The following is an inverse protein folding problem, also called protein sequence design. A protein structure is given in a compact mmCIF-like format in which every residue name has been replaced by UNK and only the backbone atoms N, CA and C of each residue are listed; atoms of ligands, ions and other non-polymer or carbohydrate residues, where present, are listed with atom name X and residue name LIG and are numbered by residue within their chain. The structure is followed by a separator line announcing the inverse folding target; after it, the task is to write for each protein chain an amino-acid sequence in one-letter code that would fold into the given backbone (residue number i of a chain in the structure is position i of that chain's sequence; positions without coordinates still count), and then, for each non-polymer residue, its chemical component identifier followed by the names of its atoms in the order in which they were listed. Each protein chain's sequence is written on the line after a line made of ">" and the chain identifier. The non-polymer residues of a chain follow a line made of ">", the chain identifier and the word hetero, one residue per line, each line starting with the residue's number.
data_IF_851677502900
#
_entry.id   IF_851677502900
#
_cell.length_a   1.000
_cell.length_b   1.000
_cell.length_c   1.000
_cell.angle_alpha   90.00
_cell.angle_beta   90.00
_cell.angle_gamma   90.00
#
_symmetry.space_group_name_H-M   'P 1'
#
loop_
_entity.id
_entity.type
_entity.pdbx_description
1 polymer ?
#
# COMPACT_ATOMS: atom_id res chain seq x y z
N UNK A 1 17.22 18.96 3.65
CA UNK A 1 17.66 17.40 2.83
C UNK A 1 16.85 17.68 1.06
N UNK A 2 18.16 17.95 0.60
CA UNK A 2 17.80 18.77 -1.08
C UNK A 2 18.28 17.71 -2.14
N UNK A 3 17.12 16.58 -1.74
CA UNK A 3 17.13 15.17 -3.32
C UNK A 3 16.07 14.33 -2.19
N UNK A 4 15.40 13.88 -3.72
CA UNK A 4 14.11 12.35 -3.36
C UNK A 4 15.60 11.39 -3.41
N UNK A 5 16.39 11.40 -3.77
CA UNK A 5 17.15 10.21 -4.11
C UNK A 5 19.06 10.19 -3.52
N UNK A 6 19.89 9.08 -4.23
CA UNK A 6 20.88 9.04 -4.09
C UNK A 6 21.79 9.20 -5.45
N UNK A 7 22.16 9.91 -5.82
CA UNK A 7 23.14 9.56 -7.39
C UNK A 7 24.44 8.91 -6.92
N UNK A 8 24.27 7.87 -7.71
CA UNK A 8 25.41 6.77 -7.65
C UNK A 8 26.06 7.05 -9.12
N UNK A 9 27.45 7.84 -9.71
CA UNK A 9 27.86 7.67 -10.82
C UNK A 9 26.67 7.69 -12.05
N UNK A 10 25.78 9.45 -11.67
CA UNK A 10 25.00 9.45 -12.96
C UNK A 10 23.55 9.17 -12.73
N UNK A 11 23.25 7.90 -11.90
CA UNK A 11 22.07 7.35 -11.96
C UNK A 11 21.07 7.62 -10.25
N UNK A 12 20.12 8.43 -10.51
CA UNK A 12 19.54 9.30 -9.13
C UNK A 12 18.69 7.82 -8.87
N UNK A 13 18.75 6.86 -7.72
CA UNK A 13 17.93 6.17 -7.17
C UNK A 13 17.13 6.50 -5.61
N UNK A 14 16.15 6.94 -5.83
CA UNK A 14 14.79 7.55 -5.45
C UNK A 14 14.74 6.90 -4.17
N UNK A 15 14.64 7.33 -3.07
CA UNK A 15 14.51 6.53 -1.55
C UNK A 15 13.30 5.70 -1.65
N UNK A 16 11.96 6.56 -2.18
CA UNK A 16 10.65 5.80 -2.37
C UNK A 16 11.07 4.44 -3.25
N UNK A 17 12.00 4.33 -3.98
CA UNK A 17 12.02 3.17 -4.68
C UNK A 17 13.16 1.89 -3.74
N UNK A 18 13.74 2.38 -3.01
CA UNK A 18 15.00 2.04 -1.98
C UNK A 18 13.40 1.36 -1.03
N UNK A 19 12.90 1.95 -0.51
CA UNK A 19 11.82 1.62 0.23
C UNK A 19 11.30 0.50 0.16
N UNK A 20 10.14 0.61 -0.89
CA UNK A 20 9.69 -0.65 -1.81
C UNK A 20 10.58 -1.85 -2.00
N UNK A 21 11.67 -1.19 -2.14
CA UNK A 21 12.35 -2.97 -2.57
C UNK A 21 12.69 -3.54 -1.27
N UNK A 22 13.49 -2.70 -0.33
CA UNK A 22 13.27 -3.65 0.97
C UNK A 22 12.06 -3.69 2.32
N UNK A 23 11.09 -3.51 1.55
CA UNK A 23 9.71 -3.55 1.80
C UNK A 23 9.73 -4.79 1.53
N UNK A 24 9.44 -5.25 0.13
CA UNK A 24 9.48 -6.32 -0.30
C UNK A 24 10.36 -7.52 -0.42
N UNK A 25 11.73 -7.01 0.31
CA UNK A 25 12.82 -7.77 0.58
C UNK A 25 12.54 -8.68 2.02
N UNK A 26 12.36 -7.87 2.78
CA UNK A 26 11.75 -7.89 4.55
C UNK A 26 10.41 -8.83 4.31
N UNK A 27 9.50 -8.61 3.89
CA UNK A 27 8.30 -9.33 3.58
C UNK A 27 8.49 -10.75 3.03
N UNK A 28 9.20 -10.89 2.20
CA UNK A 28 9.39 -12.39 1.60
C UNK A 28 10.30 -13.05 2.51
N UNK A 29 11.10 -12.34 3.09
CA UNK A 29 12.01 -13.05 4.29
C UNK A 29 10.90 -13.09 5.06
N UNK A 30 9.65 -12.56 5.87
CA UNK A 30 9.06 -12.84 6.35
C UNK A 30 7.93 -14.31 6.32
N UNK A 31 7.65 -13.97 5.30
CA UNK A 31 6.78 -15.37 4.61
C UNK A 31 7.41 -16.27 4.68
N UNK A 32 9.15 -16.22 3.77
CA UNK A 32 9.62 -17.72 4.05
C UNK A 32 9.92 -18.22 5.69
N UNK A 33 9.95 -17.71 6.64
CA UNK A 33 9.61 -17.77 7.81
C UNK A 33 8.67 -18.19 8.53
N UNK A 34 7.72 -17.54 8.29
CA UNK A 34 6.44 -17.93 8.38
C UNK A 34 6.08 -19.68 7.62
N UNK A 35 6.21 -19.98 6.41
CA UNK A 35 5.88 -20.86 5.83
C UNK A 35 6.64 -22.28 6.37
N UNK A 36 7.88 -21.63 6.78
CA UNK A 36 8.97 -22.85 7.51
C UNK A 36 8.13 -23.22 8.85
N UNK A 37 7.88 -22.21 9.56
CA UNK A 37 7.23 -22.79 10.97
C UNK A 37 6.55 -23.12 11.11
N UNK A 38 5.55 -22.78 9.88
CA UNK A 38 3.82 -23.51 9.79
C UNK A 38 3.63 -24.74 9.30
N UNK A 39 4.90 -25.27 8.75
CA UNK A 39 5.32 -26.26 8.13
C UNK A 39 4.01 -27.08 7.13
N UNK A 40 3.55 -26.09 5.87
CA UNK A 40 2.00 -26.40 5.53
C UNK A 40 2.28 -26.43 4.45
N UNK A 41 3.41 -26.31 3.62
CA UNK A 41 4.72 -26.28 2.23
C UNK A 41 5.65 -25.71 2.43
N UNK A 42 6.29 -26.31 1.29
CA UNK A 42 7.77 -26.26 1.29
C UNK A 42 8.40 -24.39 1.56
N UNK A 43 9.06 -23.88 2.45
CA UNK A 43 9.48 -22.52 2.13
C UNK A 43 10.09 -21.98 0.59
N UNK A 44 10.51 -22.79 0.27
CA UNK A 44 10.94 -22.22 -1.10
C UNK A 44 9.63 -21.69 -2.33
N UNK A 45 8.70 -22.13 -2.13
CA UNK A 45 7.56 -21.78 -2.79
C UNK A 45 7.34 -20.35 -2.79
N UNK A 46 7.24 -19.70 -1.56
CA UNK A 46 7.34 -18.29 -1.40
C UNK A 46 8.49 -17.59 -2.72
N UNK A 47 9.33 -18.21 -2.76
CA UNK A 47 10.30 -17.02 -3.46
C UNK A 47 9.69 -17.40 -5.06
N UNK A 48 9.59 -18.75 -5.37
CA UNK A 48 9.01 -19.60 -6.78
C UNK A 48 7.64 -18.57 -7.22
N UNK A 49 7.04 -18.14 -6.24
CA UNK A 49 5.56 -17.59 -6.53
C UNK A 49 6.04 -15.71 -6.84
N UNK A 50 7.43 -15.46 -5.88
CA UNK A 50 7.63 -14.00 -6.29
C UNK A 50 8.27 -14.14 -7.53
N UNK A 51 9.20 -14.54 -7.91
CA UNK A 51 9.60 -14.40 -9.03
C UNK A 51 8.36 -14.67 -10.37
N UNK A 52 7.59 -15.72 -9.87
CA UNK A 52 6.72 -15.71 -11.03
C UNK A 52 5.59 -14.07 -11.06
N UNK A 53 5.45 -13.87 -9.94
CA UNK A 53 4.81 -12.45 -9.74
C UNK A 53 4.87 -11.37 -10.41
N UNK A 54 6.53 -11.12 -10.31
CA UNK A 54 6.74 -9.67 -10.95
C UNK A 54 6.24 -9.63 -12.00
N UNK A 55 6.32 -10.13 -13.36
CA UNK A 55 6.56 -9.88 -14.87
C UNK A 55 4.59 -9.60 -14.72
N UNK A 56 3.42 -10.52 -14.77
CA UNK A 56 2.20 -9.88 -14.17
C UNK A 56 1.52 -9.15 -13.64
N UNK A 57 2.52 -8.57 -13.13
CA UNK A 57 1.95 -7.49 -11.29
C UNK A 57 2.05 -6.58 -12.47
N UNK A 58 3.16 -6.25 -13.08
CA UNK A 58 4.01 -5.10 -13.49
C UNK A 58 2.94 -5.18 -15.14
N UNK A 59 2.55 -5.72 -15.57
CA UNK A 59 1.71 -5.53 -16.90
C UNK A 59 0.57 -5.27 -16.41
N UNK A 60 0.20 -6.43 -15.45
CA UNK A 60 -1.19 -5.89 -15.09
C UNK A 60 -1.72 -4.38 -14.43
N UNK A 61 -0.71 -3.72 -13.50
CA UNK A 61 -0.34 -2.60 -13.55
C UNK A 61 -0.53 -1.43 -14.40
N UNK A 62 0.25 -1.88 -15.60
CA UNK A 62 0.04 -1.18 -17.35
C UNK A 62 -0.81 -1.24 -17.67
N UNK A 63 -1.69 -2.61 -17.88
CA UNK A 63 -2.84 -2.67 -18.20
C UNK A 63 -3.89 -1.90 -18.00
N UNK A 64 -4.33 -1.99 -16.65
CA UNK A 64 -5.38 -1.61 -16.08
C UNK A 64 -5.54 0.31 -15.89
N UNK A 65 -4.01 0.93 -15.56
CA UNK A 65 -3.66 2.51 -16.12
C UNK A 65 -4.15 2.68 -17.90
N UNK A 66 -3.75 1.83 -18.71
CA UNK A 66 -3.81 2.60 -19.68
C UNK A 66 -5.56 2.21 -19.99
N UNK A 67 -6.36 0.94 -19.43
CA UNK A 67 -7.70 0.96 -20.05
C UNK A 67 -8.75 2.23 -19.40
N UNK A 68 -8.15 2.76 -17.98
CA UNK A 68 -8.70 3.44 -17.65
C UNK A 68 -8.07 4.77 -17.97
N UNK A 69 -6.92 5.53 -18.67
CA UNK A 69 -6.68 6.39 -19.60
C UNK A 69 -6.55 6.36 -20.59
N UNK A 70 -7.37 5.66 -21.33
CA UNK A 70 -7.97 4.74 -22.82
C UNK A 70 -7.83 6.07 -23.83
N UNK A 71 -8.37 7.32 -23.34
CA UNK A 71 -8.98 8.70 -24.44
C UNK A 71 -7.88 9.15 -24.36
N UNK A 72 -6.62 9.44 -23.51
CA UNK A 72 -4.61 9.58 -24.24
C UNK A 72 -4.59 8.10 -24.94
N UNK A 73 -4.34 7.64 -24.83
CA UNK A 73 -3.80 6.31 -25.09
C UNK A 73 -4.29 5.75 -26.91
N UNK A 74 -5.56 5.96 -26.56
CA UNK A 74 -5.98 5.53 -28.42
C UNK A 74 -5.05 6.05 -29.35
N UNK A 75 -5.04 7.75 -29.17
CA UNK A 75 -4.34 8.57 -29.84
C UNK A 75 -2.37 7.98 -29.89
N UNK A 76 -2.07 7.30 -28.71
CA UNK A 76 -0.44 7.18 -28.42
C UNK A 76 -0.20 5.65 -27.93
N UNK A 77 -0.57 4.69 -29.07
CA UNK A 77 -0.62 3.87 -28.79
C UNK A 77 1.05 3.03 -28.82
N UNK A 78 1.69 3.95 -28.73
CA UNK A 78 3.44 3.23 -29.26
C UNK A 78 3.84 3.61 -28.10
N UNK A 79 3.16 4.47 -26.47
CA UNK A 79 3.58 4.39 -25.56
C UNK A 79 3.03 3.89 -24.46
N UNK A 80 1.82 2.73 -24.74
CA UNK A 80 1.51 1.78 -23.87
C UNK A 80 2.42 0.42 -23.64
N UNK A 81 3.57 0.44 -24.07
CA UNK A 81 4.83 -0.21 -23.22
C UNK A 81 5.85 0.54 -22.61
N UNK A 82 5.43 1.86 -22.60
CA UNK A 82 6.25 2.69 -21.82
C UNK A 82 6.85 2.84 -20.36
N UNK A 83 6.85 2.12 -19.54
CA UNK A 83 6.46 1.81 -18.47
C UNK A 83 7.37 2.85 -17.56
N UNK A 84 8.62 3.30 -18.36
CA UNK A 84 9.75 4.24 -17.22
C UNK A 84 9.28 5.39 -17.02
N UNK A 85 7.88 5.77 -17.97
CA UNK A 85 7.44 7.32 -18.11
C UNK A 85 6.24 7.33 -16.83
N UNK A 86 5.92 6.41 -15.65
CA UNK A 86 5.20 6.26 -14.74
C UNK A 86 3.65 5.61 -15.65
N UNK A 87 2.68 5.88 -14.98
CA UNK A 87 1.30 5.17 -15.43
C UNK A 87 1.45 3.93 -14.83
N UNK A 88 1.22 3.29 -14.11
CA UNK A 88 1.18 1.78 -13.05
C UNK A 88 0.17 2.12 -12.30
N UNK A 89 -1.20 1.38 -12.45
CA UNK A 89 -1.67 1.30 -11.26
C UNK A 89 -1.48 0.53 -10.21
N UNK A 90 -1.75 0.53 -9.00
CA UNK A 90 -1.64 -0.74 -7.72
C UNK A 90 -2.42 -1.99 -8.03
N UNK A 91 -3.70 -1.14 -7.83
CA UNK A 91 -4.94 -2.06 -8.44
C UNK A 91 -4.73 -3.16 -9.51
N UNK A 92 -4.39 -3.04 -10.75
CA UNK A 92 -3.71 -4.18 -11.87
C UNK A 92 -3.31 -4.57 -11.17
N UNK A 93 -1.91 -4.35 -10.55
CA UNK A 93 -0.85 -5.18 -10.18
C UNK A 93 -1.37 -6.53 -8.79
N UNK A 94 -2.35 -5.34 -8.02
CA UNK A 94 -2.82 -6.55 -7.05
C UNK A 94 -3.84 -7.38 -7.98
N UNK A 95 -4.78 -7.27 -8.82
CA UNK A 95 -5.62 -8.41 -9.56
C UNK A 95 -4.72 -9.35 -10.25
N UNK A 96 -3.87 -8.55 -10.86
CA UNK A 96 -2.64 -9.73 -11.66
C UNK A 96 -1.75 -10.07 -10.29
N UNK A 97 -1.41 -10.21 -9.66
CA UNK A 97 -1.03 -10.89 -8.33
C UNK A 97 -1.42 -12.14 -8.00
N UNK A 98 -2.86 -11.63 -7.57
CA UNK A 98 -4.29 -12.56 -7.32
C UNK A 98 -4.16 -13.50 -8.08
N UNK A 99 -4.63 -13.01 -9.42
CA UNK A 99 -4.58 -14.74 -10.13
C UNK A 99 -3.62 -15.16 -10.61
N UNK A 100 -1.74 -14.60 -10.62
CA UNK A 100 -0.76 -15.12 -11.07
C UNK A 100 -1.16 -16.49 -9.56
N UNK A 101 -1.24 -15.42 -7.86
CA UNK A 101 -1.62 -16.71 -7.24
C UNK A 101 -2.25 -18.17 -7.58
N UNK A 102 -3.47 -18.09 -7.92
CA UNK A 102 -4.67 -18.50 -8.18
C UNK A 102 -3.57 -19.82 -9.28
N UNK A 103 -3.16 -19.33 -10.33
CA UNK A 103 -2.78 -20.40 -11.25
C UNK A 103 -2.01 -20.80 -10.44
N UNK A 104 -0.55 -20.24 -9.71
CA UNK A 104 0.77 -21.00 -9.32
C UNK A 104 0.04 -21.97 -8.20
N UNK A 105 -0.98 -21.79 -7.18
CA UNK A 105 -1.07 -22.81 -6.24
C UNK A 105 -1.63 -23.94 -6.81
N UNK A 106 -2.62 -23.60 -8.23
CA UNK A 106 -3.18 -24.71 -8.43
C UNK A 106 -2.24 -25.51 -9.62
N UNK A 107 -1.12 -25.18 -10.52
CA UNK A 107 -0.21 -25.50 -10.79
C UNK A 107 0.96 -26.56 -9.51
N UNK A 108 1.31 -26.16 -8.61
CA UNK A 108 2.24 -26.61 -7.43
C UNK A 108 1.36 -27.48 -6.82
N UNK A 109 -0.11 -27.95 -6.79
CA UNK A 109 -1.26 -28.67 -5.90
C UNK A 109 -1.20 -28.23 -4.49
N UNK A 110 -1.18 -26.52 -4.40
CA UNK A 110 -1.05 -25.87 -2.58
C UNK A 110 -2.49 -25.51 -2.46
N UNK A 111 -3.14 -25.29 -1.48
CA UNK A 111 -4.17 -24.57 -0.74
C UNK A 111 -3.70 -23.27 -1.17
N UNK A 112 -4.30 -22.36 -1.66
CA UNK A 112 -4.27 -20.85 -1.71
C UNK A 112 -4.68 -20.54 -0.68
N UNK A 113 -5.22 -20.76 0.29
CA UNK A 113 -5.88 -20.34 1.47
C UNK A 113 -4.78 -20.56 2.75
N UNK A 114 -4.02 -21.13 2.22
CA UNK A 114 -2.66 -21.77 3.62
C UNK A 114 -1.69 -20.95 3.07
N UNK A 115 -1.48 -20.50 1.66
CA UNK A 115 -0.14 -19.74 1.40
C UNK A 115 -0.64 -18.75 1.16
N UNK A 116 -2.10 -18.44 1.21
CA UNK A 116 -2.27 -16.70 1.46
C UNK A 116 -2.50 -16.46 3.10
N UNK A 117 -2.61 -17.24 3.62
CA UNK A 117 -2.40 -17.27 5.19
C UNK A 117 -0.89 -16.73 5.67
N UNK A 118 -0.29 -17.61 4.94
CA UNK A 118 1.62 -17.13 5.09
C UNK A 118 1.79 -15.90 4.40
N UNK A 119 1.49 -15.30 3.21
CA UNK A 119 1.86 -14.19 2.30
C UNK A 119 1.51 -13.18 2.73
N UNK A 120 -0.02 -13.05 3.81
CA UNK A 120 -0.26 -12.09 4.67
C UNK A 120 0.28 -11.19 5.21
N UNK A 121 1.46 -12.07 5.90
CA UNK A 121 2.39 -11.38 7.02
C UNK A 121 3.40 -10.96 6.43
N UNK A 122 3.63 -11.24 5.03
CA UNK A 122 4.95 -10.57 4.09
C UNK A 122 4.12 -9.38 3.57
N UNK A 123 2.76 -9.09 3.25
CA UNK A 123 1.95 -8.54 2.65
C UNK A 123 2.33 -6.72 3.72
N UNK A 124 1.71 -7.58 4.89
CA UNK A 124 2.01 -6.04 5.93
C UNK A 124 3.21 -5.74 6.12
N UNK A 125 4.03 -6.20 6.01
CA UNK A 125 5.62 -5.46 6.03
C UNK A 125 5.92 -4.59 4.76
N UNK A 126 5.60 -5.08 3.93
CA UNK A 126 5.70 -4.39 2.34
C UNK A 126 4.51 -3.29 3.14
N UNK A 127 3.26 -3.47 3.61
CA UNK A 127 2.60 -2.07 3.70
C UNK A 127 3.05 -1.22 4.87
N UNK A 128 3.88 -2.21 6.13
CA UNK A 128 4.39 -0.89 7.10
C UNK A 128 5.23 -0.03 6.22
N UNK A 129 6.01 -0.62 5.36
CA UNK A 129 7.33 -0.04 5.22
C UNK A 129 6.90 0.54 3.87
N UNK A 130 6.27 0.57 2.90
CA UNK A 130 6.03 0.90 2.00
C UNK A 130 5.09 2.53 2.24
N UNK A 131 4.30 2.56 3.37
CA UNK A 131 4.14 3.66 4.08
C UNK A 131 5.06 5.23 4.14
N UNK A 132 6.33 4.67 4.25
CA UNK A 132 7.74 5.45 4.52
C UNK A 132 7.77 5.91 3.52
N UNK A 133 7.84 5.31 2.12
CA UNK A 133 7.61 5.92 0.68
C UNK A 133 6.85 7.40 0.41
N UNK A 134 5.68 7.25 1.39
CA UNK A 134 4.75 8.47 0.77
C UNK A 134 5.30 9.67 1.91
N UNK A 135 6.02 9.51 2.69
CA UNK A 135 6.91 10.61 3.78
C UNK A 135 7.76 11.13 2.71
N UNK A 136 8.65 10.42 2.05
CA UNK A 136 9.35 10.73 1.41
C UNK A 136 9.20 11.40 0.14
N UNK A 137 8.68 11.21 -0.62
CA UNK A 137 7.62 11.45 -1.36
C UNK A 137 6.36 13.22 -1.40
N UNK A 138 6.38 13.32 0.06
CA UNK A 138 5.89 14.12 0.98
C UNK A 138 4.15 13.75 -0.27
N UNK A 139 3.81 12.68 -0.19
CA UNK A 139 2.44 12.44 -0.71
C UNK A 139 1.33 11.73 0.30
N UNK A 140 0.42 11.53 0.02
CA UNK A 140 -1.06 10.77 0.46
C UNK A 140 -1.04 11.63 2.54
N UNK A 141 -0.93 12.52 2.56
CA UNK A 141 -0.85 13.00 3.74
C UNK A 141 -2.76 13.56 3.99
N UNK A 142 -2.60 14.07 5.10
CA UNK A 142 -4.37 14.28 5.38
C UNK A 142 -4.11 15.86 5.41
N UNK A 143 -5.80 16.22 5.67
CA UNK A 143 -5.92 17.79 6.24
C UNK A 143 -5.01 18.41 7.63
N UNK A 144 -5.48 19.52 7.61
CA UNK A 144 -4.30 20.42 8.82
C UNK A 144 -5.04 19.64 9.96
N UNK A 145 -3.37 19.93 10.46
CA UNK A 145 -3.31 19.68 11.99
C UNK A 145 -2.22 20.07 12.98
N UNK A 146 -2.37 20.51 14.07
CA UNK A 146 -1.65 20.94 15.11
C UNK A 146 -1.34 20.04 16.01
N UNK A 147 -1.25 18.90 15.70
CA UNK A 147 -0.90 17.96 16.67
C UNK A 147 0.51 17.94 16.76
N UNK A 148 0.99 17.02 18.24
CA UNK A 148 2.22 16.89 18.46
C UNK A 148 3.71 16.15 17.32
N UNK A 149 2.05 15.34 16.80
CA UNK A 149 2.78 14.38 15.36
C UNK A 149 2.69 15.02 14.02
N UNK A 150 2.06 16.20 14.44
CA UNK A 150 2.11 16.48 12.43
C UNK A 150 3.27 16.90 11.70
N UNK A 151 2.80 16.15 10.75
CA UNK A 151 4.12 16.54 9.63
C UNK A 151 4.38 17.84 8.95
N UNK A 152 5.62 18.14 9.32
CA UNK A 152 5.74 19.63 8.14
C UNK A 152 6.59 19.78 7.17
N UNK A 153 6.05 19.99 5.82
CA UNK A 153 6.17 19.47 4.55
C UNK A 153 6.00 21.33 4.33
N UNK A 154 7.84 21.58 3.72
CA UNK A 154 7.95 23.40 3.10
C UNK A 154 7.17 23.40 1.86
N UNK A 155 6.84 24.89 1.86
CA UNK A 155 5.83 24.71 0.61
C UNK A 155 6.45 25.24 -0.42
N UNK A 156 7.61 25.42 -0.74
CA UNK A 156 8.52 25.02 -1.86
C UNK A 156 8.34 23.97 -2.38
N UNK A 157 8.81 23.06 -1.47
CA UNK A 157 8.66 21.74 -2.06
C UNK A 157 7.16 21.64 -3.49
N UNK A 158 6.12 22.10 -2.88
CA UNK A 158 5.18 22.01 -3.92
C UNK A 158 5.26 23.19 -5.17
N UNK A 159 5.45 24.04 -4.63
CA UNK A 159 6.53 24.76 -6.02
C UNK A 159 7.32 24.41 -6.69
N UNK A 160 8.21 23.96 -6.28
CA UNK A 160 9.22 23.28 -7.03
C UNK A 160 8.93 22.07 -7.80
N UNK A 161 8.31 21.28 -7.61
CA UNK A 161 7.56 20.14 -8.12
C UNK A 161 6.48 20.31 -8.88
N UNK A 162 5.56 21.77 -9.14
CA UNK A 162 4.52 22.04 -9.52
C UNK A 162 3.30 21.55 -9.13
N UNK A 163 3.15 21.39 -8.05
CA UNK A 163 2.40 20.92 -6.93
C UNK A 163 1.26 21.64 -6.34
N UNK A 164 1.38 22.91 -6.34
CA UNK A 164 1.13 24.50 -5.56
C UNK A 164 -0.21 23.64 -5.25
N UNK A 165 -1.37 23.46 -6.44
CA UNK A 165 -2.65 23.22 -6.38
C UNK A 165 -3.12 22.43 -5.48
N UNK A 166 -2.26 21.16 -4.69
CA UNK A 166 -2.72 20.24 -4.05
C UNK A 166 -3.02 21.01 -2.73
N UNK A 167 -2.08 22.08 -2.22
CA UNK A 167 -2.24 23.02 -0.53
C UNK A 167 -3.61 23.58 -0.54
N UNK A 168 -3.10 24.28 -2.36
CA UNK A 168 -3.85 25.88 -2.48
C UNK A 168 -5.67 25.30 -2.69
N UNK A 169 -6.26 24.09 -2.95
CA UNK A 169 -7.49 23.28 -3.03
C UNK A 169 -8.06 23.21 -2.28
N UNK A 170 -6.94 22.84 -1.04
CA UNK A 170 -7.53 21.69 0.08
C UNK A 170 -7.52 22.85 1.59
N UNK A 171 -7.12 24.21 1.10
CA UNK A 171 -6.88 25.36 2.01
C UNK A 171 -5.96 24.91 3.14
N UNK A 172 -5.06 24.56 2.75
CA UNK A 172 -3.67 24.26 3.44
C UNK A 172 -2.69 25.65 3.45
N UNK A 173 -2.69 25.99 2.30
CA UNK A 173 -1.90 27.15 2.07
C UNK A 173 -2.16 28.53 2.90
N UNK A 174 -3.31 28.73 3.09
CA UNK A 174 -3.94 29.79 3.89
C UNK A 174 -3.42 29.52 5.68
N UNK A 175 -3.17 28.26 5.99
CA UNK A 175 -2.74 27.84 7.01
C UNK A 175 -1.13 27.33 7.33
N UNK A 176 -0.28 27.89 6.14
CA UNK A 176 0.88 27.96 6.34
C UNK A 176 1.54 28.28 8.20
N UNK A 177 2.51 27.75 8.49
CA UNK A 177 3.23 28.73 9.43
C UNK A 177 4.73 29.23 9.06
N UNK A 178 4.88 30.47 9.53
CA UNK A 178 6.17 30.88 8.80
C UNK A 178 7.32 30.80 9.98
N UNK A 179 8.41 30.43 9.61
CA UNK A 179 9.39 30.26 10.54
C UNK A 179 10.59 30.39 9.96
N UNK A 180 11.23 31.36 11.20
CA UNK A 180 12.47 32.04 10.76
C UNK A 180 13.57 30.95 11.69
N UNK A 181 14.39 30.38 10.66
CA UNK A 181 15.72 29.70 11.94
C UNK A 181 17.11 30.60 11.11
N UNK A 182 17.43 31.06 11.75
CA UNK A 182 18.92 31.68 11.43
C UNK A 182 18.60 33.30 10.59
N UNK A 183 19.43 32.80 9.51
CA UNK A 183 19.49 33.56 8.16
C UNK A 183 18.45 32.84 7.16
N UNK A 184 17.65 32.14 7.33
CA UNK A 184 16.95 31.40 6.66
C UNK A 184 15.61 31.28 7.05
N UNK A 185 14.68 31.78 6.05
CA UNK A 185 12.68 31.73 6.61
C UNK A 185 12.27 30.61 5.37
N UNK A 186 11.57 29.83 6.17
CA UNK A 186 10.72 28.89 5.73
C UNK A 186 9.57 28.88 5.65
N UNK A 187 8.17 28.76 4.85
CA UNK A 187 6.96 28.36 5.26
C UNK A 187 6.45 26.92 5.37
N UNK A 188 6.12 26.29 6.34
CA UNK A 188 6.09 24.85 6.24
C UNK A 188 4.01 24.64 6.47
N UNK A 189 3.36 23.60 5.62
CA UNK A 189 1.98 23.36 6.11
C UNK A 189 1.93 22.04 7.00
N UNK A 190 1.27 22.09 7.64
CA UNK A 190 1.05 20.77 9.15
C UNK A 190 0.07 20.17 8.57
N UNK A 191 0.32 19.10 8.51
CA UNK A 191 -0.60 17.73 7.98
C UNK A 191 -0.53 17.14 9.18
N UNK A 192 -2.04 15.82 9.43
CA UNK A 192 -2.17 14.41 9.57
C UNK A 192 -0.97 13.60 8.52
N UNK A 193 0.01 13.21 9.69
CA UNK A 193 0.85 12.15 8.75
C UNK A 193 -0.03 10.83 8.10
N UNK A 194 -0.01 11.00 7.55
CA UNK A 194 -1.14 9.70 7.47
C UNK A 194 -0.41 8.10 7.04
N UNK A 195 0.82 8.36 6.47
CA UNK A 195 1.48 7.41 6.48
C UNK A 195 2.06 6.65 7.61
N UNK A 196 1.85 7.24 8.67
CA UNK A 196 2.42 6.76 10.15
C UNK A 196 1.00 6.09 10.81
N UNK A 197 0.06 6.64 10.49
CA UNK A 197 -1.25 5.97 11.21
C UNK A 197 -1.05 4.77 10.61
N UNK A 198 -0.93 4.73 9.19
CA UNK A 198 -1.47 3.47 8.56
C UNK A 198 0.13 2.44 8.56
N UNK A 199 1.20 2.57 8.54
CA UNK A 199 2.05 2.31 9.07
C UNK A 199 2.29 1.27 10.51
N UNK A 200 1.69 2.20 11.67
CA UNK A 200 1.04 1.74 12.91
C UNK A 200 0.59 0.84 12.83
N UNK A 201 -0.62 1.59 12.61
CA UNK A 201 -2.02 0.14 12.20
C UNK A 201 -1.65 -1.14 11.66
N UNK A 202 -0.98 -1.12 10.58
CA UNK A 202 -0.13 -2.18 9.98
C UNK A 202 0.73 -3.13 10.63
N UNK A 203 1.43 -2.74 11.48
CA UNK A 203 2.68 -3.01 12.47
C UNK A 203 1.33 -3.38 13.89
N UNK A 204 0.93 -2.93 14.32
CA UNK A 204 -0.54 -3.55 15.16
C UNK A 204 -0.74 -4.55 14.76
N UNK A 205 -1.94 -4.38 13.37
CA UNK A 205 -2.26 -5.96 12.81
C UNK A 205 -1.28 -6.90 12.34
N UNK A 206 -0.44 -6.83 11.88
CA UNK A 206 0.84 -7.93 12.13
C UNK A 206 1.22 -8.36 13.22
N UNK A 207 1.52 -8.03 14.00
CA UNK A 207 2.07 -8.06 15.49
C UNK A 207 0.85 -8.87 16.04
N UNK A 208 -0.42 -8.82 15.87
CA UNK A 208 -1.85 -9.40 16.62
C UNK A 208 -1.79 -10.98 15.63
N UNK A 209 -1.80 -10.63 14.44
CA UNK A 209 -1.57 -11.88 13.52
C UNK A 209 -0.29 -13.06 13.87
N UNK A 210 0.99 -12.63 14.08
CA UNK A 210 2.00 -13.33 14.35
C UNK A 210 1.81 -14.19 15.54
N UNK A 211 1.60 -13.42 16.73
CA UNK A 211 1.55 -13.33 17.75
C UNK A 211 0.21 -14.44 18.47
N UNK A 212 -0.73 -13.80 18.42
CA UNK A 212 -2.06 -14.11 18.79
C UNK A 212 -2.72 -15.24 17.79
N UNK A 213 -3.02 -14.72 16.68
CA UNK A 213 -3.80 -15.19 15.73
C UNK A 213 -3.76 -16.70 14.98
N UNK A 214 -2.42 -16.14 15.02
CA UNK A 214 -1.07 -17.53 14.19
C UNK A 214 -1.60 -19.07 15.20
N UNK A 215 -1.52 -18.89 16.61
CA UNK A 215 -1.16 -19.67 17.12
C UNK A 215 -2.76 -20.32 17.57
N UNK A 216 -3.87 -19.52 17.51
CA UNK A 216 -5.31 -19.74 17.25
C UNK A 216 -6.17 -19.91 16.29
N UNK A 217 -5.89 -20.28 15.30
CA UNK A 217 -6.16 -20.30 13.55
C UNK A 217 -6.68 -21.59 13.43
N UNK A 218 -7.93 -21.96 13.34
CA UNK A 218 -8.65 -23.01 13.13
C UNK A 218 -9.29 -23.15 11.99
N UNK A 219 -9.29 -22.58 10.56
CA UNK A 219 -9.26 -23.33 9.22
C UNK A 219 -8.11 -22.41 8.37
N UNK A 220 -7.87 -23.09 7.33
CA UNK A 220 -6.98 -22.01 6.25
C UNK A 220 -7.51 -20.86 5.88
N UNK A 221 -7.27 -19.89 5.52
CA UNK A 221 -7.65 -19.11 5.03
C UNK A 221 -8.51 -17.61 6.16
N UNK A 222 -8.38 -18.34 7.58
CA UNK A 222 -8.23 -17.62 8.83
C UNK A 222 -7.60 -15.91 8.88
N UNK A 223 -5.94 -16.28 8.66
CA UNK A 223 -5.42 -14.85 8.76
C UNK A 223 -5.48 -14.20 7.69
N UNK A 224 -6.02 -14.75 6.48
CA UNK A 224 -6.56 -13.35 5.34
C UNK A 224 -7.39 -13.11 5.96
N UNK A 225 -8.57 -13.27 6.48
CA UNK A 225 -9.84 -13.20 6.65
C UNK A 225 -9.90 -11.62 7.69
N UNK A 226 -8.89 -11.82 9.14
CA UNK A 226 -8.47 -11.30 9.90
C UNK A 226 -8.02 -9.94 9.25
N UNK A 227 -6.95 -10.30 8.10
CA UNK A 227 -6.41 -9.21 7.62
C UNK A 227 -7.61 -8.38 6.94
N UNK A 228 -8.10 -8.80 6.10
CA UNK A 228 -9.20 -8.02 5.41
C UNK A 228 -10.12 -7.37 6.50
N UNK A 229 -10.24 -7.84 7.52
CA UNK A 229 -10.90 -6.82 8.57
C UNK A 229 -10.47 -6.28 8.90
N UNK A 230 -8.91 -6.36 9.76
CA UNK A 230 -7.96 -5.36 10.28
C UNK A 230 -7.79 -4.27 9.15
N UNK A 231 -7.13 -4.50 8.50
CA UNK A 231 -6.72 -3.57 7.46
C UNK A 231 -8.16 -2.84 6.62
N UNK A 232 -8.97 -3.38 6.61
CA UNK A 232 -10.36 -2.56 6.45
C UNK A 232 -10.51 -1.92 7.17
N UNK A 233 -11.04 -2.12 7.99
CA UNK A 233 -10.99 -1.05 9.45
C UNK A 233 -10.00 0.30 9.35
N UNK A 234 -8.98 -0.34 9.28
CA UNK A 234 -7.84 0.92 9.61
C UNK A 234 -7.47 2.18 8.57
N UNK A 235 -8.16 1.05 7.19
CA UNK A 235 -7.79 1.89 5.77
C UNK A 235 -9.17 2.62 5.46
N UNK A 236 -10.60 2.37 5.84
CA UNK A 236 -11.78 3.06 6.11
C UNK A 236 -11.57 4.24 7.25
N UNK A 237 -11.20 4.25 8.20
CA UNK A 237 -10.46 5.37 9.24
C UNK A 237 -9.36 6.46 8.62
N UNK A 238 -8.59 5.92 8.26
CA UNK A 238 -7.59 6.79 7.80
C UNK A 238 -7.45 7.47 6.49
N UNK A 239 -8.41 7.05 5.07
CA UNK A 239 -8.69 7.58 4.21
C UNK A 239 -9.72 8.45 4.37
N UNK A 240 -10.68 8.41 5.53
CA UNK A 240 -10.78 9.46 5.93
C UNK A 240 -10.39 10.68 6.23
N UNK A 241 -8.95 11.26 6.41
CA UNK A 241 -8.26 11.55 6.61
C UNK A 241 -7.75 12.56 5.69
N UNK A 242 -7.50 11.43 4.40
CA UNK A 242 -6.64 11.90 3.13
C UNK A 242 -7.31 13.44 2.23
N UNK A 243 -6.43 14.07 2.10
CA UNK A 243 -6.58 15.08 0.72
C UNK A 243 -6.84 14.72 -0.36
N UNK A 244 -6.35 13.41 -0.44
CA UNK A 244 -5.97 13.28 -2.19
C UNK A 244 -6.78 11.72 -2.75
N UNK A 245 -7.70 11.71 -1.83
CA UNK A 245 -8.78 10.50 -2.12
C UNK A 245 -9.03 10.92 -3.51
N UNK A 246 -9.55 9.58 -4.27
CA UNK A 246 -10.36 9.66 -5.44
C UNK A 246 -11.68 9.44 -4.70
N UNK A 247 -12.38 9.94 -5.34
CA UNK A 247 -14.02 10.25 -5.16
C UNK A 247 -15.08 9.87 -6.20
N UNK A 248 -15.94 9.40 -6.08
CA UNK A 248 -16.93 8.42 -7.27
C UNK A 248 -17.74 9.70 -7.31
N UNK A 249 -18.00 10.71 -8.52
CA UNK A 249 -18.34 11.78 -8.72
C UNK A 249 -18.25 12.65 -7.88
N UNK A 250 -19.43 13.31 -7.92
CA UNK A 250 -19.41 14.84 -6.46
C UNK A 250 -20.08 14.41 -6.08
N UNK A 251 -20.52 13.37 -5.52
CA UNK A 251 -21.16 12.11 -3.79
C UNK A 251 -20.58 12.60 -2.77
N UNK A 252 -18.64 13.11 -2.54
CA UNK A 252 -17.75 13.10 -1.88
C UNK A 252 -17.46 11.60 -0.98
N UNK A 253 -18.12 10.66 -1.83
CA UNK A 253 -17.70 8.96 -1.53
C UNK A 253 -16.18 8.63 -1.61
N UNK A 254 -15.55 8.54 -0.89
CA UNK A 254 -14.29 7.61 -1.28
C UNK A 254 -14.42 6.40 -1.67
N UNK A 255 -13.50 6.25 -3.05
CA UNK A 255 -13.47 4.56 -3.41
C UNK A 255 -13.37 3.34 -2.39
N UNK A 256 -11.60 4.21 -2.07
CA UNK A 256 -10.75 3.34 -1.22
C UNK A 256 -11.52 2.95 -0.08
N UNK A 257 -12.53 3.83 0.66
CA UNK A 257 -13.19 3.33 1.79
C UNK A 257 -14.15 2.45 1.78
N UNK A 258 -14.84 2.29 0.44
CA UNK A 258 -15.94 1.50 0.02
C UNK A 258 -15.41 -0.25 -0.15
N UNK A 259 -14.12 0.10 -0.71
CA UNK A 259 -13.35 -1.25 -1.15
C UNK A 259 -13.05 -1.58 0.53
N UNK A 260 -12.58 -0.57 1.63
CA UNK A 260 -12.25 -1.52 2.95
C UNK A 260 -12.99 -2.11 3.62
N UNK A 261 -14.64 -1.54 3.45
CA UNK A 261 -15.43 -1.60 4.03
C UNK A 261 -16.17 -3.50 3.47
N UNK A 262 -16.05 -3.25 1.85
CA UNK A 262 -16.30 -4.43 1.57
C UNK A 262 -15.19 -5.93 1.66
N UNK A 263 -14.05 -5.20 1.87
CA UNK A 263 -12.99 -6.17 2.37
C UNK A 263 -13.54 -6.62 4.15
N UNK A 264 -13.65 -5.66 4.57
CA UNK A 264 -13.95 -5.72 6.45
C UNK A 264 -15.28 -6.75 6.34
N UNK A 265 -16.60 -6.53 5.90
CA UNK A 265 -17.51 -7.68 5.31
C UNK A 265 -17.00 -8.85 5.03
N UNK A 266 -16.58 -9.08 3.91
CA UNK A 266 -15.79 -9.72 2.98
C UNK A 266 -15.46 -11.17 4.62
N UNK A 267 -14.09 -10.41 4.91
CA UNK A 267 -13.58 -11.53 5.83
C UNK A 267 -14.28 -11.47 7.14
N UNK A 268 -15.52 -10.70 7.53
CA UNK A 268 -16.06 -11.25 8.63
C UNK A 268 -16.82 -12.50 8.26
N UNK A 269 -17.69 -12.11 7.37
CA UNK A 269 -18.84 -13.48 6.17
C UNK A 269 -17.93 -14.63 6.80
N UNK A 270 -16.79 -14.36 5.75
CA UNK A 270 -15.87 -15.93 5.61
C UNK A 270 -15.65 -16.08 6.94
N UNK A 271 -15.11 -15.37 8.00
CA UNK A 271 -15.17 -16.27 9.35
C UNK A 271 -16.08 -16.98 9.68
N UNK A 272 -17.10 -16.06 9.76
CA UNK A 272 -18.61 -16.76 10.68
C UNK A 272 -18.93 -18.16 9.39
N UNK A 273 -19.25 -17.91 8.17
CA UNK A 273 -19.43 -19.13 7.90
C UNK A 273 -19.05 -20.30 7.93
N UNK A 274 -17.44 -20.49 8.16
CA UNK A 274 -16.12 -21.21 8.45
C UNK A 274 -16.53 -22.07 9.61
N UNK A 275 -16.34 -21.06 10.79
CA UNK A 275 -16.37 -21.41 12.06
C UNK A 275 -17.87 -22.15 12.10
N UNK A 276 -18.75 -21.47 11.55
CA UNK A 276 -20.08 -22.07 11.61
C UNK A 276 -20.13 -23.76 11.11
N UNK A 277 -19.26 -24.37 10.04
CA UNK A 277 -19.23 -25.29 9.19
C UNK A 277 -18.33 -26.38 10.28
N UNK A 278 -17.66 -25.46 10.60
CA UNK A 278 -16.11 -26.66 11.54
C UNK A 278 -17.17 -27.18 13.18
N UNK A 279 -18.06 -26.21 13.95
CA UNK A 279 -19.11 -26.76 14.75
C UNK A 279 -20.03 -28.01 14.62
N UNK A 280 -20.17 -27.61 13.35
CA UNK A 280 -21.33 -28.38 12.90
C UNK A 280 -20.57 -30.21 12.63
#
# INVERSE_FOLDING_TARGET
>A
MSGDGINIGGFEIKYYGMIIATGFLLGLIVSYYAAKHENKFDPELVFDYLITMIIPAIVGARLYYVIFSWDYYKNHLSEIIQIRNGGLAIYGGVIAGAITLYIFCKKKHLSMLQFGDVAVKGLLVGQILGRWGNFFNREAFGSYTNSLFAMQIPTNFFIEHGRIDEIVSNGLYDKATYVVSGNEAATFIQVHPTFLYESMWNLVLLLLIIFFFTKRKKFDGELIAIYCIGYGIGRFLIEGLRTDSLMIGSTGIRVSQILALILAVFGTAFILYKRKKITK
#
